data_IF_299258750120
#
_entry.id   IF_299258750120
#
_cell.length_a   1.000
_cell.length_b   1.000
_cell.length_c   1.000
_cell.angle_alpha   90.00
_cell.angle_beta   90.00
_cell.angle_gamma   90.00
#
_symmetry.space_group_name_H-M   'P 1'
#
loop_
_entity.id
_entity.type
_entity.pdbx_description
1 polymer ?
#
# COMPACT_ATOMS: atom_id res chain seq x y z
N UNK A 1 4.10 7.62 28.94
CA UNK A 1 4.12 6.69 27.61
C UNK A 1 5.18 6.05 27.11
N UNK A 2 4.97 4.90 26.80
CA UNK A 2 6.09 3.82 26.83
C UNK A 2 6.62 3.67 25.27
N UNK A 3 7.47 3.74 25.19
CA UNK A 3 8.24 4.13 23.74
C UNK A 3 8.81 2.64 23.26
N UNK A 4 8.09 2.32 22.03
CA UNK A 4 8.76 1.07 21.63
C UNK A 4 9.37 1.68 20.23
N UNK A 5 11.04 0.55 20.25
CA UNK A 5 11.68 0.84 19.43
C UNK A 5 11.38 -0.39 18.20
N UNK A 6 11.86 0.47 17.10
CA UNK A 6 11.49 -0.08 15.99
C UNK A 6 12.51 -0.01 15.12
N UNK A 7 13.66 -0.60 15.44
CA UNK A 7 15.11 -0.11 14.80
C UNK A 7 15.34 -0.64 13.37
N UNK A 8 14.28 -1.90 12.59
CA UNK A 8 13.80 -2.29 11.32
C UNK A 8 13.05 -0.87 10.29
N UNK A 9 12.53 0.30 11.07
CA UNK A 9 12.37 1.27 10.11
C UNK A 9 13.33 1.52 9.41
N UNK A 10 14.38 2.22 10.48
CA UNK A 10 15.90 2.69 10.44
C UNK A 10 16.33 2.56 8.56
N UNK A 11 16.40 1.19 8.19
CA UNK A 11 16.70 0.32 6.94
C UNK A 11 16.11 1.31 6.04
N UNK A 12 14.55 1.40 6.23
CA UNK A 12 13.46 2.00 5.57
C UNK A 12 13.50 3.47 5.40
N UNK A 13 14.19 3.79 6.38
CA UNK A 13 13.74 5.62 6.81
C UNK A 13 15.47 5.88 5.60
N UNK A 14 16.46 5.28 5.71
CA UNK A 14 17.77 5.12 5.08
C UNK A 14 17.84 4.70 3.87
N UNK A 15 16.51 4.13 3.27
CA UNK A 15 16.22 4.08 1.78
C UNK A 15 16.89 5.04 1.23
N UNK A 16 17.43 5.35 -0.18
CA UNK A 16 17.60 6.55 -0.79
C UNK A 16 16.11 6.72 -1.71
N UNK A 17 15.51 7.91 -1.41
CA UNK A 17 14.08 8.46 -2.04
C UNK A 17 14.82 8.25 -3.64
N UNK A 18 13.97 7.52 -4.60
CA UNK A 18 13.82 7.15 -5.76
C UNK A 18 13.49 8.68 -6.15
N UNK A 19 14.06 9.30 -6.91
CA UNK A 19 13.75 10.82 -7.21
C UNK A 19 12.60 10.59 -8.23
N UNK A 20 12.20 9.22 -8.58
CA UNK A 20 10.93 9.19 -9.33
C UNK A 20 10.16 8.65 -8.67
N UNK A 21 8.81 9.25 -8.29
CA UNK A 21 7.21 8.73 -7.64
C UNK A 21 7.31 7.40 -8.17
N UNK A 22 6.74 6.54 -7.34
CA UNK A 22 6.49 4.63 -7.94
C UNK A 22 4.98 4.80 -8.32
N UNK A 23 4.12 5.72 -8.04
CA UNK A 23 3.00 5.52 -8.93
C UNK A 23 2.85 6.11 -10.01
N UNK A 24 3.65 6.95 -10.26
CA UNK A 24 3.74 8.37 -11.73
C UNK A 24 4.66 6.95 -12.51
N UNK A 25 5.50 6.38 -12.17
CA UNK A 25 6.32 5.23 -12.77
C UNK A 25 5.13 4.00 -13.44
N UNK A 26 4.35 3.87 -12.12
CA UNK A 26 3.62 2.54 -12.24
C UNK A 26 2.85 2.91 -13.70
N UNK A 27 2.06 4.28 -13.43
CA UNK A 27 1.28 4.42 -14.44
C UNK A 27 2.29 3.96 -16.20
N UNK A 28 3.53 4.02 -16.19
CA UNK A 28 4.42 3.94 -17.50
C UNK A 28 4.51 2.32 -17.99
N UNK A 29 4.48 1.72 -16.79
CA UNK A 29 4.85 0.49 -16.78
C UNK A 29 4.56 -0.62 -15.32
N UNK A 30 3.52 -1.89 -16.05
CA UNK A 30 2.56 -2.52 -15.34
C UNK A 30 3.80 -3.23 -14.54
N UNK A 31 4.48 -3.98 -15.42
CA UNK A 31 5.14 -5.22 -14.72
C UNK A 31 6.20 -5.06 -13.81
N UNK A 32 7.04 -3.84 -13.98
CA UNK A 32 7.92 -3.32 -12.66
C UNK A 32 7.70 -3.05 -11.65
N UNK A 33 6.26 -3.15 -11.27
CA UNK A 33 6.02 -1.60 -10.58
C UNK A 33 4.96 -2.27 -9.42
N UNK A 34 4.15 -3.93 -9.51
CA UNK A 34 3.33 -4.61 -8.87
C UNK A 34 1.97 -4.16 -9.15
N UNK A 35 1.52 -3.36 -10.12
CA UNK A 35 0.38 -2.40 -10.48
C UNK A 35 -0.53 -3.44 -10.45
N UNK A 36 -1.55 -3.78 -9.47
CA UNK A 36 -2.93 -4.73 -9.69
C UNK A 36 -3.60 -4.15 -9.97
N UNK A 37 -4.50 -2.92 -10.17
CA UNK A 37 -5.40 -2.16 -10.80
C UNK A 37 -4.88 -0.65 -11.56
N UNK A 38 -5.99 -0.30 -12.39
CA UNK A 38 -5.82 0.88 -13.05
C UNK A 38 -7.46 1.54 -13.46
N UNK A 39 -7.33 2.34 -13.21
CA UNK A 39 -8.79 3.29 -13.66
C UNK A 39 -8.42 4.54 -14.55
N UNK A 40 -9.19 5.25 -14.75
CA UNK A 40 -9.32 6.60 -15.48
C UNK A 40 -8.56 7.44 -14.49
N UNK A 41 -9.29 7.28 -13.02
CA UNK A 41 -8.51 8.57 -11.88
C UNK A 41 -7.71 7.83 -10.60
N UNK A 42 -7.89 6.33 -10.72
CA UNK A 42 -7.27 5.72 -9.77
C UNK A 42 -5.97 4.67 -10.20
N UNK A 43 -4.59 4.31 -9.25
CA UNK A 43 -4.08 3.34 -9.66
C UNK A 43 -3.91 2.34 -8.43
N UNK A 44 -3.82 1.36 -8.10
CA UNK A 44 -3.40 0.27 -7.05
C UNK A 44 -2.22 -0.52 -7.25
N UNK A 45 -1.60 -0.47 -6.47
CA UNK A 45 0.16 -1.07 -6.55
C UNK A 45 0.51 -2.14 -4.72
N UNK A 46 0.91 -3.11 -5.14
CA UNK A 46 1.22 -3.71 -3.63
C UNK A 46 2.10 -3.04 -3.22
N UNK A 47 2.53 -2.50 -2.07
CA UNK A 47 3.56 -2.18 -1.58
C UNK A 47 4.83 -3.03 -1.02
N UNK A 48 6.02 -2.63 -1.70
CA UNK A 48 7.17 -3.40 -1.81
C UNK A 48 7.57 -3.80 -0.37
N UNK A 49 7.36 -2.54 0.61
CA UNK A 49 8.01 -2.74 2.07
C UNK A 49 6.52 -3.00 2.68
N UNK A 50 5.62 -3.84 2.67
CA UNK A 50 4.36 -4.31 3.25
C UNK A 50 4.57 -4.02 4.57
N UNK A 51 3.41 -3.57 5.36
CA UNK A 51 3.23 -3.77 6.79
C UNK A 51 2.73 -5.26 7.31
N UNK A 52 1.72 -5.88 6.33
CA UNK A 52 1.49 -7.12 6.55
C UNK A 52 1.09 -7.50 5.19
N UNK A 53 0.90 -8.80 5.10
CA UNK A 53 0.72 -9.47 3.47
C UNK A 53 -0.73 -8.82 3.20
N UNK A 54 -0.30 -8.88 1.80
CA UNK A 54 -1.48 -8.22 0.55
C UNK A 54 -1.46 -6.76 1.42
N UNK A 55 -0.54 -5.84 1.93
CA UNK A 55 -0.45 -4.39 1.55
C UNK A 55 -0.31 -3.71 0.17
N UNK A 56 -1.85 -2.99 0.19
CA UNK A 56 -1.95 -2.38 -1.46
C UNK A 56 -1.81 -0.48 -0.98
N UNK A 57 -1.49 -0.15 -1.49
CA UNK A 57 -1.23 1.47 -2.06
C UNK A 57 -2.14 1.56 -3.05
N UNK A 58 -3.36 2.69 -2.90
CA UNK A 58 -4.15 3.24 -3.56
C UNK A 58 -3.84 4.70 -4.37
N UNK A 59 -3.89 5.19 -4.70
CA UNK A 59 -3.09 6.77 -5.38
C UNK A 59 -4.17 6.86 -6.58
N UNK A 60 -4.35 8.68 -6.47
CA UNK A 60 -5.20 8.92 -7.53
C UNK A 60 -3.86 9.14 -9.22
N UNK A 61 -4.46 9.24 -10.05
CA UNK A 61 -3.30 8.83 -11.57
C UNK A 61 -2.55 10.58 -11.34
N UNK A 62 -3.42 11.52 -11.25
CA UNK A 62 -2.85 12.97 -11.20
C UNK A 62 -1.85 13.26 -9.86
N UNK A 63 -0.61 13.52 -10.38
CA UNK A 63 0.64 13.59 -9.03
C UNK A 63 0.20 14.81 -8.25
N UNK A 64 -0.62 14.42 -7.10
CA UNK A 64 -1.08 15.10 -5.86
C UNK A 64 -0.46 15.23 -4.51
N UNK A 65 -0.22 16.13 -3.28
CA UNK A 65 0.57 15.74 -2.05
C UNK A 65 -1.06 15.42 -1.11
N UNK A 66 -1.89 16.28 -1.69
CA UNK A 66 -3.05 16.49 -0.46
C UNK A 66 -3.97 16.10 -1.19
N UNK A 67 -5.07 15.57 0.01
CA UNK A 67 -6.80 15.61 -0.51
C UNK A 67 -7.71 16.59 -0.82
N UNK A 68 -6.82 17.69 -0.25
CA UNK A 68 -7.70 18.56 -0.82
C UNK A 68 -7.61 19.58 -2.21
N UNK A 69 -6.72 18.81 -2.79
CA UNK A 69 -6.26 19.12 -4.30
C UNK A 69 -6.47 17.91 -4.79
N UNK A 70 -7.82 17.51 -4.22
CA UNK A 70 -8.56 15.94 -5.19
C UNK A 70 -9.85 17.03 -5.94
N UNK A 71 -10.05 16.49 -7.28
CA UNK A 71 -11.40 16.93 -7.91
C UNK A 71 -12.68 15.60 -7.28
N UNK A 72 -14.15 16.27 -6.83
CA UNK A 72 -15.21 14.99 -6.75
C UNK A 72 -14.72 13.71 -7.74
N UNK A 73 -14.82 13.27 -8.55
CA UNK A 73 -14.62 12.05 -9.20
C UNK A 73 -13.44 11.53 -9.16
N UNK A 74 -12.33 12.20 -8.60
CA UNK A 74 -10.90 11.57 -8.39
C UNK A 74 -11.34 10.75 -6.60
N UNK A 75 -11.80 11.60 -5.59
CA UNK A 75 -12.31 11.04 -4.61
C UNK A 75 -13.19 9.78 -4.63
N UNK A 76 -14.53 10.44 -5.60
CA UNK A 76 -15.49 9.07 -6.08
C UNK A 76 -15.13 7.59 -6.44
N UNK A 77 -14.02 8.25 -7.31
CA UNK A 77 -13.28 7.19 -8.28
C UNK A 77 -12.06 6.61 -7.21
N UNK A 78 -11.37 7.05 -6.53
CA UNK A 78 -10.75 6.51 -5.20
C UNK A 78 -11.02 5.31 -4.20
N UNK A 79 -12.33 6.13 -3.60
CA UNK A 79 -13.57 4.72 -3.03
C UNK A 79 -14.08 3.79 -3.64
N UNK A 80 -14.81 4.11 -4.67
CA UNK A 80 -14.99 2.91 -5.54
C UNK A 80 -14.01 1.59 -6.00
N UNK A 81 -12.46 2.49 -5.78
CA UNK A 81 -11.27 1.10 -6.17
C UNK A 81 -10.71 0.60 -5.13
N UNK A 82 -10.77 1.30 -4.00
CA UNK A 82 -10.60 1.16 -2.45
C UNK A 82 -11.27 -0.24 -2.03
N UNK A 83 -12.87 0.16 -2.49
CA UNK A 83 -13.87 -1.11 -2.43
C UNK A 83 -13.51 -2.49 -3.42
N UNK A 84 -13.42 -1.87 -5.01
CA UNK A 84 -13.29 -3.39 -5.34
C UNK A 84 -11.90 -3.95 -5.51
N UNK A 85 -11.02 -3.05 -4.80
CA UNK A 85 -9.83 -3.95 -4.30
C UNK A 85 -9.87 -4.65 -2.86
N UNK A 86 -10.52 -4.21 -2.24
CA UNK A 86 -11.00 -4.56 -0.74
C UNK A 86 -11.81 -6.12 -0.95
N UNK A 87 -12.76 -5.99 -2.17
CA UNK A 87 -13.35 -7.62 -2.30
C UNK A 87 -12.50 -8.30 -3.01
N UNK A 88 -11.47 -8.04 -3.95
CA UNK A 88 -10.67 -9.24 -4.79
C UNK A 88 -9.60 -9.87 -3.38
N UNK A 89 -9.22 -9.06 -2.24
CA UNK A 89 -8.24 -9.45 -0.82
C UNK A 89 -9.23 -10.17 -0.61
N UNK A 90 -10.45 -10.04 0.58
CA UNK A 90 -11.35 -10.46 0.55
C UNK A 90 -11.31 -12.26 -0.31
N UNK A 91 -11.64 -12.26 -1.41
CA UNK A 91 -11.56 -13.61 -2.13
C UNK A 91 -10.26 -14.11 -2.51
N UNK A 92 -8.93 -13.53 -1.97
CA UNK A 92 -7.66 -13.94 -2.46
C UNK A 92 -7.02 -14.04 -1.24
N UNK A 93 -7.38 -13.64 -0.12
CA UNK A 93 -6.75 -13.66 1.31
C UNK A 93 -7.71 -13.97 2.54
N UNK A 94 -8.88 -13.63 2.08
CA UNK A 94 -9.81 -13.95 3.46
C UNK A 94 -9.24 -13.45 4.78
N UNK A 95 -8.50 -11.69 4.53
CA UNK A 95 -8.67 -11.49 6.33
C UNK A 95 -9.40 -11.45 6.94
N UNK A 96 -9.55 -11.02 8.53
CA UNK A 96 -10.78 -10.91 9.50
C UNK A 96 -10.96 -9.26 9.23
N UNK A 97 -9.90 -8.58 8.79
CA UNK A 97 -10.44 -7.36 8.96
C UNK A 97 -9.51 -6.49 7.86
N UNK A 98 -9.57 -5.39 8.21
CA UNK A 98 -8.16 -3.97 7.33
C UNK A 98 -8.05 -2.72 8.67
N UNK A 99 -6.83 -2.33 8.38
CA UNK A 99 -6.52 -1.12 8.41
C UNK A 99 -6.33 -0.15 7.32
N UNK A 100 -7.07 0.63 7.28
CA UNK A 100 -7.10 1.86 6.03
C UNK A 100 -7.05 3.48 6.58
N UNK A 101 -5.82 3.97 5.42
CA UNK A 101 -5.77 5.10 6.28
C UNK A 101 -4.91 5.58 5.08
N UNK A 102 -4.18 7.17 5.43
CA UNK A 102 -3.50 8.10 4.84
C UNK A 102 -2.39 8.88 5.67
N UNK A 103 -1.27 8.94 5.01
CA UNK A 103 -0.49 9.41 5.82
C UNK A 103 0.28 10.78 5.13
N UNK A 104 -0.40 11.67 5.84
CA UNK A 104 0.21 12.70 4.98
C UNK A 104 1.13 13.79 5.73
N UNK A 105 2.30 14.07 5.12
CA UNK A 105 3.72 14.64 5.41
C UNK A 105 4.94 13.30 6.08
N UNK A 106 5.79 13.66 5.89
CA UNK A 106 7.11 13.09 6.34
C UNK A 106 6.87 12.57 8.27
N UNK A 107 6.77 13.67 8.45
CA UNK A 107 6.47 13.41 9.94
C UNK A 107 5.20 12.37 10.46
N UNK A 108 4.29 12.08 9.56
CA UNK A 108 3.03 10.83 9.57
C UNK A 108 3.68 9.89 9.18
N UNK A 109 4.71 9.69 8.90
CA UNK A 109 5.25 8.28 8.13
C UNK A 109 5.13 8.05 6.67
N UNK A 110 4.85 9.56 6.02
CA UNK A 110 4.60 8.83 4.47
C UNK A 110 5.86 8.32 3.95
N UNK A 111 6.81 7.52 3.41
CA UNK A 111 7.31 7.36 2.22
C UNK A 111 7.73 8.00 1.00
N UNK A 112 6.20 8.34 0.77
CA UNK A 112 6.32 8.83 -0.42
C UNK A 112 5.86 10.20 -0.32
N UNK A 113 5.93 11.36 -0.41
CA UNK A 113 5.63 12.69 0.53
C UNK A 113 5.04 13.51 -0.32
N UNK A 114 5.04 13.36 -1.91
CA UNK A 114 5.01 14.24 -2.79
C UNK A 114 3.28 13.79 -3.79
N UNK A 115 3.01 12.26 -3.46
CA UNK A 115 1.79 11.86 -3.80
C UNK A 115 1.08 10.97 -3.00
N UNK A 116 -0.21 11.78 -3.01
CA UNK A 116 -1.34 11.33 -1.83
C UNK A 116 -1.70 9.97 -2.44
N UNK A 117 -1.27 8.68 -1.53
CA UNK A 117 -1.90 7.39 -1.34
C UNK A 117 -2.65 7.01 -0.18
N UNK A 118 -3.51 5.96 0.05
CA UNK A 118 -4.43 5.25 0.89
C UNK A 118 -3.46 3.89 0.72
N UNK A 119 -3.54 3.37 1.80
CA UNK A 119 -3.46 2.44 2.46
C UNK A 119 -4.23 1.57 2.84
N UNK A 120 -4.65 0.18 1.93
CA UNK A 120 -5.49 -0.95 2.63
C UNK A 120 -4.24 -2.32 3.03
N UNK A 121 -4.75 -2.52 4.54
CA UNK A 121 -3.97 -3.59 4.84
C UNK A 121 -4.53 -4.51 5.65
N UNK A 122 -4.25 -5.88 5.34
CA UNK A 122 -5.59 -6.84 5.46
C UNK A 122 -4.90 -7.33 7.42
N UNK A 123 -5.73 -7.93 7.90
CA UNK A 123 -5.54 -8.06 9.30
C UNK A 123 -5.99 -9.22 9.53
N UNK A 124 -5.41 -10.34 10.06
CA UNK A 124 -5.64 -11.46 10.89
C UNK A 124 -5.84 -11.43 12.08
N UNK A 125 -6.31 -12.15 12.93
CA UNK A 125 -6.13 -13.19 14.40
C UNK A 125 -4.96 -13.39 14.07
N UNK A 126 -4.29 -12.84 15.20
CA UNK A 126 -2.58 -13.79 15.64
C UNK A 126 -1.47 -13.23 14.38
N UNK A 127 -1.80 -11.85 13.31
CA UNK A 127 -0.94 -11.45 12.51
C UNK A 127 0.10 -11.33 12.72
N UNK A 128 0.36 -11.02 14.12
CA UNK A 128 2.03 -10.35 15.16
C UNK A 128 2.04 -11.35 15.78
N UNK A 129 3.36 -11.88 16.20
CA UNK A 129 3.83 -12.60 16.80
C UNK A 129 5.13 -12.38 17.37
N UNK A 130 6.18 -12.90 17.96
CA UNK A 130 7.51 -12.44 18.81
C UNK A 130 8.84 -11.58 17.53
N UNK A 131 8.28 -12.94 16.48
CA UNK A 131 9.72 -12.11 15.62
C UNK A 131 9.98 -10.71 15.35
N UNK A 132 8.98 -9.82 15.18
CA UNK A 132 8.93 -8.03 15.28
C UNK A 132 10.26 -7.96 16.14
N UNK A 133 9.77 -8.46 17.28
CA UNK A 133 10.34 -8.13 19.06
C UNK A 133 11.06 -8.35 19.12
N UNK A 134 11.64 -9.69 18.86
CA UNK A 134 12.90 -10.40 19.60
C UNK A 134 14.27 -10.18 18.21
N UNK A 135 13.90 -10.45 17.00
CA UNK A 135 14.55 -10.34 15.58
C UNK A 135 14.51 -9.03 14.64
N UNK A 136 13.28 -8.44 14.86
CA UNK A 136 13.70 -7.42 14.02
C UNK A 136 12.90 -8.06 12.43
N UNK A 137 12.21 -8.49 12.46
CA UNK A 137 11.72 -9.44 11.13
C UNK A 137 10.33 -9.57 11.31
N UNK A 138 9.74 -8.87 10.14
CA UNK A 138 8.24 -9.60 9.73
C UNK A 138 7.97 -10.56 8.53
N UNK A 139 7.70 -11.54 9.34
CA UNK A 139 7.58 -12.80 8.22
C UNK A 139 6.33 -12.41 6.87
N UNK A 140 6.56 -12.43 6.14
CA UNK A 140 5.42 -12.05 5.03
C UNK A 140 5.85 -13.52 4.53
N UNK A 141 4.05 -14.36 4.45
CA UNK A 141 4.15 -15.30 3.92
C UNK A 141 4.04 -15.66 2.25
N UNK A 142 3.91 -14.53 0.93
CA UNK A 142 3.59 -14.96 0.04
C UNK A 142 4.31 -13.85 -0.92
N UNK A 143 4.94 -14.46 -2.07
CA UNK A 143 5.99 -13.32 -2.84
C UNK A 143 5.24 -12.44 -3.26
N UNK A 144 5.45 -11.29 -3.62
CA UNK A 144 4.74 -10.33 -4.11
C UNK A 144 4.30 -10.32 -5.47
N UNK A 145 5.48 -11.15 -6.43
CA UNK A 145 4.67 -11.71 -7.74
C UNK A 145 3.28 -12.18 -7.54
N UNK A 146 3.84 -13.17 -7.07
CA UNK A 146 2.45 -14.52 -7.05
C UNK A 146 1.09 -13.80 -6.65
N UNK A 147 1.47 -13.07 -5.35
CA UNK A 147 -0.08 -12.11 -4.77
C UNK A 147 -0.77 -11.33 -5.66
N UNK A 148 0.75 -10.39 -6.53
CA UNK A 148 -0.05 -9.71 -7.38
C UNK A 148 -0.79 -10.26 -8.89
N UNK A 149 0.13 -11.68 -9.35
CA UNK A 149 -0.76 -12.17 -10.41
C UNK A 149 -2.26 -12.63 -9.96
N UNK A 150 -2.35 -13.25 -8.85
CA UNK A 150 -3.58 -13.60 -8.21
C UNK A 150 -4.58 -12.24 -8.12
N UNK A 151 -4.07 -11.53 -7.64
CA UNK A 151 -4.83 -9.99 -7.05
C UNK A 151 -5.43 -8.93 -8.76
N UNK A 152 -4.56 -9.11 -9.89
CA UNK A 152 -4.65 -8.52 -10.95
C UNK A 152 -5.69 -10.21 -11.51
N UNK A 153 -5.99 -11.11 -12.03
CA UNK A 153 -6.36 -11.69 -12.89
C UNK A 153 -8.14 -12.08 -11.21
N UNK A 154 -8.37 -11.29 -10.59
CA UNK A 154 -9.57 -11.49 -9.60
C UNK A 154 -10.04 -9.39 -9.84
N UNK A 155 -9.27 -8.78 -10.48
CA UNK A 155 -9.36 -7.34 -10.71
C UNK A 155 -10.09 -6.48 -12.25
N UNK A 156 -9.76 -7.63 -12.97
CA UNK A 156 -9.84 -7.78 -14.71
C UNK A 156 -11.37 -8.16 -14.83
#
# INVERSE_FOLDING_TARGET
MDRLWAPWRYAYVKAKKHKNCIFCRGLKSKSKNYVIYKTKYSISLLNIFPYNNGHVMISPVRHVKDFSLLKEAEIVDLFKTLNKVKKSLDKVLKPHGYNIGINISPDAGAGITGHLHLHIVPRWKGDTNFMPVLFNTKVISQSLGELCRKLQNELC
#
